data_IF_840195685372
#
_entry.id   IF_840195685372
#
_cell.length_a   1.000
_cell.length_b   1.000
_cell.length_c   1.000
_cell.angle_alpha   90.00
_cell.angle_beta   90.00
_cell.angle_gamma   90.00
#
_symmetry.space_group_name_H-M   'P 1'
#
loop_
_entity.id
_entity.type
_entity.pdbx_description
1 polymer ?
#
# COMPACT_ATOMS: atom_id res chain seq x y z
N UNK A 1 9.00 3.04 -6.27
CA UNK A 1 8.35 3.13 -7.54
C UNK A 1 6.99 3.96 -8.14
N UNK A 2 5.91 4.51 -6.76
CA UNK A 2 5.50 5.65 -7.17
C UNK A 2 5.87 7.04 -7.95
N UNK A 3 7.34 7.64 -7.80
CA UNK A 3 7.93 8.56 -8.24
C UNK A 3 8.02 8.37 -9.96
N UNK A 4 8.36 7.05 -10.51
CA UNK A 4 8.76 6.57 -11.65
C UNK A 4 6.97 6.64 -12.59
N UNK A 5 6.05 6.12 -11.71
CA UNK A 5 4.92 6.47 -12.19
C UNK A 5 4.22 7.71 -12.11
N UNK A 6 4.52 8.34 -11.60
CA UNK A 6 3.60 10.01 -11.19
C UNK A 6 4.56 10.53 -12.23
N UNK A 7 5.72 11.07 -12.63
CA UNK A 7 6.97 11.37 -13.89
C UNK A 7 6.39 10.72 -14.70
N UNK A 8 6.03 9.83 -15.31
CA UNK A 8 5.61 9.54 -16.18
C UNK A 8 3.75 9.91 -16.43
N UNK A 9 3.16 9.56 -15.70
CA UNK A 9 1.93 10.09 -15.71
C UNK A 9 1.79 11.54 -16.07
N UNK A 10 2.50 12.34 -15.60
CA UNK A 10 2.63 13.99 -15.52
C UNK A 10 3.23 14.07 -17.46
N UNK A 11 4.69 13.21 -17.83
CA UNK A 11 4.61 13.64 -18.98
C UNK A 11 3.97 12.84 -20.67
N UNK A 12 3.07 11.45 -19.92
CA UNK A 12 2.48 10.71 -21.00
C UNK A 12 0.88 11.02 -20.97
N UNK A 13 0.36 11.76 -22.30
CA UNK A 13 -0.46 12.03 -22.65
C UNK A 13 -1.65 10.97 -23.48
N UNK A 14 -2.46 10.27 -23.29
CA UNK A 14 -3.77 9.87 -23.94
C UNK A 14 -4.93 9.66 -23.94
N UNK A 15 -5.52 10.03 -25.03
CA UNK A 15 -7.22 10.36 -24.83
C UNK A 15 -7.33 11.58 -24.91
N UNK A 16 -8.67 12.39 -26.06
CA UNK A 16 -9.03 13.61 -25.28
C UNK A 16 -10.06 13.57 -24.34
N UNK A 17 -9.52 13.94 -23.20
CA UNK A 17 -10.37 14.40 -22.09
C UNK A 17 -11.39 15.19 -22.37
N UNK A 18 -12.88 14.81 -21.53
CA UNK A 18 -13.78 16.02 -22.18
C UNK A 18 -13.56 17.67 -21.85
N UNK A 19 -12.59 17.94 -21.11
CA UNK A 19 -11.92 19.39 -20.68
C UNK A 19 -11.40 19.54 -22.17
N UNK A 20 -10.82 18.73 -23.12
CA UNK A 20 -10.48 19.21 -24.45
C UNK A 20 -11.74 19.78 -25.68
N UNK A 21 -11.21 20.88 -26.12
CA UNK A 21 -12.04 21.04 -27.30
C UNK A 21 -12.01 20.07 -28.33
N UNK A 22 -13.07 19.68 -28.77
CA UNK A 22 -13.02 17.82 -30.03
C UNK A 22 -12.44 18.77 -31.03
N UNK A 23 -12.66 20.17 -31.41
CA UNK A 23 -12.99 20.55 -32.50
C UNK A 23 -11.16 21.72 -32.86
N UNK A 24 -10.51 21.68 -31.94
CA UNK A 24 -9.39 22.04 -31.86
C UNK A 24 -8.23 20.79 -32.71
N UNK A 25 -7.81 21.09 -33.93
CA UNK A 25 -6.48 20.40 -34.24
C UNK A 25 -5.21 20.25 -33.63
N UNK A 26 -5.13 20.98 -33.01
CA UNK A 26 -3.82 21.57 -32.13
C UNK A 26 -4.32 20.81 -30.78
N UNK A 27 -5.29 20.75 -30.13
CA UNK A 27 -5.21 20.19 -28.94
C UNK A 27 -4.71 19.06 -28.36
N UNK A 28 -4.04 19.42 -27.07
CA UNK A 28 -3.01 18.01 -27.49
C UNK A 28 -4.22 17.17 -26.68
N UNK A 29 -3.75 16.05 -26.16
CA UNK A 29 -4.45 14.93 -25.65
C UNK A 29 -4.29 14.98 -24.24
N UNK A 30 -5.03 14.34 -22.90
CA UNK A 30 -4.72 14.86 -21.44
C UNK A 30 -3.96 14.14 -21.24
N UNK A 31 -3.30 14.89 -20.09
CA UNK A 31 -2.38 14.17 -19.32
C UNK A 31 -2.77 12.97 -18.62
N UNK A 32 -2.39 11.57 -18.42
CA UNK A 32 -2.44 10.87 -17.70
C UNK A 32 -3.37 10.94 -16.16
N UNK A 33 -2.36 11.83 -15.43
CA UNK A 33 -2.46 12.43 -14.14
C UNK A 33 -3.88 13.20 -13.66
N UNK A 34 -4.07 13.84 -15.06
CA UNK A 34 -5.48 14.78 -14.80
C UNK A 34 -6.56 13.93 -15.00
N UNK A 35 -6.30 12.89 -14.90
CA UNK A 35 -8.17 11.81 -15.23
C UNK A 35 -7.88 11.23 -13.37
N UNK A 36 -9.18 11.95 -13.04
CA UNK A 36 -9.33 11.36 -11.73
C UNK A 36 -9.17 10.12 -11.01
N UNK A 37 -9.41 9.17 -11.80
CA UNK A 37 -9.17 7.83 -11.77
C UNK A 37 -7.65 7.35 -11.42
N UNK A 38 -6.81 7.95 -12.35
CA UNK A 38 -5.45 7.92 -12.28
C UNK A 38 -5.03 8.28 -10.91
N UNK A 39 -5.61 9.17 -10.82
CA UNK A 39 -5.16 10.41 -9.30
C UNK A 39 -5.01 9.22 -8.45
N UNK A 40 -6.79 8.72 -8.03
CA UNK A 40 -7.40 7.94 -7.36
C UNK A 40 -6.65 6.52 -7.44
N UNK A 41 -5.74 6.17 -8.18
CA UNK A 41 -4.89 4.90 -8.34
C UNK A 41 -3.43 4.97 -7.75
N UNK A 42 -2.68 6.35 -7.76
CA UNK A 42 -1.40 6.74 -7.65
C UNK A 42 -1.48 7.47 -6.47
N UNK A 43 -2.15 8.46 -5.84
CA UNK A 43 -2.08 9.32 -5.17
C UNK A 43 -1.77 8.31 -3.70
N UNK A 44 -2.94 7.61 -3.77
CA UNK A 44 -2.85 6.98 -2.56
C UNK A 44 -1.44 5.89 -1.63
N UNK A 45 -0.67 5.77 -2.81
CA UNK A 45 0.98 5.30 -2.84
C UNK A 45 1.76 6.35 -2.52
N UNK A 46 1.59 7.67 -3.23
CA UNK A 46 2.14 8.85 -2.65
C UNK A 46 2.19 9.03 -1.01
N UNK A 47 0.91 9.39 -0.72
CA UNK A 47 0.41 9.79 0.77
C UNK A 47 0.75 8.48 1.63
N UNK A 48 0.71 7.02 1.23
CA UNK A 48 1.53 6.29 1.96
C UNK A 48 2.93 5.96 2.28
N UNK A 49 3.74 5.93 1.14
CA UNK A 49 5.25 6.44 1.24
C UNK A 49 5.34 7.38 2.48
N UNK A 50 4.73 8.70 2.62
CA UNK A 50 5.22 9.85 3.86
C UNK A 50 4.50 9.04 5.01
N UNK A 51 3.55 8.69 5.25
CA UNK A 51 2.86 8.24 6.32
C UNK A 51 3.51 6.94 6.95
N UNK A 52 3.64 6.05 6.11
CA UNK A 52 4.64 4.47 6.70
C UNK A 52 5.78 5.19 6.94
N UNK A 53 6.60 5.90 6.15
CA UNK A 53 8.21 6.60 6.58
C UNK A 53 8.09 7.25 8.14
N UNK A 54 7.13 8.14 8.36
CA UNK A 54 6.64 8.55 9.85
C UNK A 54 6.87 7.93 10.79
N UNK A 55 5.94 6.40 10.91
CA UNK A 55 5.65 5.00 11.73
C UNK A 55 6.34 4.39 11.85
N UNK A 56 7.87 4.03 10.48
CA UNK A 56 8.61 3.41 10.65
C UNK A 56 10.03 4.04 11.65
N UNK A 57 9.94 5.36 11.39
CA UNK A 57 11.29 5.90 11.98
C UNK A 57 10.94 5.76 13.41
N UNK A 58 9.71 5.99 13.57
CA UNK A 58 9.34 5.84 15.65
C UNK A 58 9.53 4.64 15.92
N UNK A 59 9.17 3.41 14.98
CA UNK A 59 9.78 1.88 15.32
C UNK A 59 10.97 1.85 15.71
N UNK A 60 11.88 2.21 15.03
CA UNK A 60 13.40 2.59 14.94
C UNK A 60 14.34 3.08 16.11
N UNK A 61 13.07 4.23 15.91
CA UNK A 61 13.71 4.55 17.43
C UNK A 61 13.11 4.02 18.84
N UNK A 62 12.06 3.33 18.53
CA UNK A 62 11.36 3.14 19.85
C UNK A 62 11.93 1.58 20.40
N UNK A 63 12.52 1.07 19.11
CA UNK A 63 13.45 -0.15 19.29
C UNK A 63 14.88 0.43 19.74
N UNK A 64 15.58 1.38 19.49
CA UNK A 64 16.60 1.80 19.95
C UNK A 64 16.97 2.11 21.25
N UNK A 65 15.54 2.95 21.83
CA UNK A 65 15.64 3.33 23.24
C UNK A 65 14.82 2.06 24.01
N UNK A 66 14.43 1.23 23.77
CA UNK A 66 13.80 -0.09 24.52
C UNK A 66 14.84 -1.08 24.78
N UNK A 67 15.60 -1.35 24.07
CA UNK A 67 17.20 -1.79 23.99
C UNK A 67 18.14 -1.14 24.56
N UNK A 68 18.27 -0.26 24.15
CA UNK A 68 19.32 0.91 25.76
C UNK A 68 18.79 1.08 26.97
N UNK A 69 17.48 0.72 27.29
CA UNK A 69 16.84 0.52 28.77
C UNK A 69 17.37 -0.56 28.97
N UNK A 70 16.35 -1.46 28.23
CA UNK A 70 17.81 -2.94 29.15
C UNK A 70 18.56 -3.04 29.67
N UNK A 71 19.69 -2.48 28.43
CA UNK A 71 20.97 -2.68 28.52
C UNK A 71 21.09 -1.88 30.15
N UNK A 72 20.72 -1.01 30.36
CA UNK A 72 21.23 -0.11 31.48
C UNK A 72 20.80 -0.67 32.74
N UNK A 73 19.23 -1.68 32.37
CA UNK A 73 18.63 -1.94 33.54
C UNK A 73 19.32 -3.18 34.00
N UNK A 74 19.89 -4.10 32.68
CA UNK A 74 20.82 -4.99 33.24
C UNK A 74 22.41 -5.25 34.24
N UNK A 75 22.93 -3.95 33.69
CA UNK A 75 23.76 -3.56 33.93
C UNK A 75 24.16 -2.97 35.65
N UNK A 76 23.08 -2.63 36.41
CA UNK A 76 22.71 -2.03 37.48
C UNK A 76 21.81 -2.97 38.00
N UNK A 77 21.61 -4.12 37.50
CA UNK A 77 20.87 -5.11 38.14
C UNK A 77 19.34 -4.57 38.80
N UNK A 78 18.98 -3.61 38.01
CA UNK A 78 17.51 -3.34 38.41
C UNK A 78 16.43 -3.85 37.72
N UNK A 79 16.05 -5.08 38.70
CA UNK A 79 15.18 -6.02 38.32
C UNK A 79 13.72 -5.24 38.01
N UNK A 80 13.48 -4.44 38.38
CA UNK A 80 12.25 -3.58 38.53
C UNK A 80 12.32 -2.84 36.80
N UNK A 81 13.52 -2.48 36.31
CA UNK A 81 13.59 -2.01 35.18
C UNK A 81 13.75 -2.81 34.01
N UNK A 82 14.41 -3.73 34.40
CA UNK A 82 14.38 -4.93 33.35
C UNK A 82 12.96 -5.42 33.31
N UNK A 83 12.04 -5.95 34.03
CA UNK A 83 10.68 -6.31 33.90
C UNK A 83 9.17 -5.37 33.15
N UNK A 84 10.10 -3.55 33.35
CA UNK A 84 9.36 -3.24 32.45
C UNK A 84 9.66 -2.87 31.30
N UNK A 85 10.93 -3.12 30.44
CA UNK A 85 11.48 -3.10 29.33
C UNK A 85 10.69 -4.46 28.66
N UNK A 86 11.05 -5.44 29.45
CA UNK A 86 10.03 -7.24 28.94
C UNK A 86 8.75 -6.33 28.86
N UNK A 87 8.04 -5.75 28.95
CA UNK A 87 6.28 -5.48 29.06
C UNK A 87 6.56 -4.22 28.08
N UNK A 88 7.65 -3.72 27.85
CA UNK A 88 7.13 -2.21 26.73
C UNK A 88 7.94 -2.86 25.35
N UNK A 89 8.52 -4.31 25.24
CA UNK A 89 9.30 -5.11 24.08
C UNK A 89 7.77 -5.71 23.73
N UNK A 90 6.70 -6.41 24.57
CA UNK A 90 5.36 -7.04 24.30
C UNK A 90 4.64 -5.76 23.48
N UNK A 91 4.75 -4.82 23.51
CA UNK A 91 4.11 -3.54 23.23
C UNK A 91 4.37 -3.25 21.69
N UNK A 92 6.17 -3.38 21.67
CA UNK A 92 6.70 -3.24 20.33
C UNK A 92 6.32 -4.64 19.45
N UNK A 93 6.34 -5.85 20.44
CA UNK A 93 5.97 -6.82 19.20
C UNK A 93 4.56 -6.35 18.08
N UNK A 94 3.71 -5.84 19.24
CA UNK A 94 2.53 -5.40 18.94
C UNK A 94 2.90 -4.78 17.13
N UNK A 95 3.10 -3.60 17.94
CA UNK A 95 3.33 -2.28 16.71
C UNK A 95 4.37 -2.68 15.48
N UNK A 96 5.26 -3.51 15.90
CA UNK A 96 6.86 -3.57 14.59
C UNK A 96 5.10 -4.87 13.76
N UNK A 97 5.14 -5.74 14.54
CA UNK A 97 4.16 -7.19 13.61
C UNK A 97 3.38 -6.64 12.72
N UNK A 98 2.23 -5.55 13.31
CA UNK A 98 1.36 -5.10 12.75
C UNK A 98 1.63 -4.34 11.40
N UNK A 99 2.67 -3.38 11.60
CA UNK A 99 3.38 -2.55 11.06
C UNK A 99 4.30 -3.24 9.30
N UNK A 100 4.77 -4.65 10.18
CA UNK A 100 5.87 -5.53 9.19
C UNK A 100 4.58 -5.83 8.09
N UNK A 101 3.43 -6.63 8.63
CA UNK A 101 2.94 -7.28 7.52
C UNK A 101 1.99 -5.99 6.97
N UNK A 102 1.55 -5.20 7.24
CA UNK A 102 0.39 -4.34 6.52
C UNK A 102 1.42 -3.74 5.45
N UNK A 103 2.33 -3.29 5.89
CA UNK A 103 3.13 -2.17 4.89
C UNK A 103 3.99 -2.60 4.01
N UNK A 104 4.31 -4.10 3.74
CA UNK A 104 4.56 -5.40 3.29
C UNK A 104 3.81 -5.47 1.90
N UNK A 105 2.77 -6.12 2.42
CA UNK A 105 1.51 -6.02 1.59
C UNK A 105 1.33 -4.90 0.88
N UNK A 106 1.17 -3.58 1.67
CA UNK A 106 0.94 -2.29 0.65
C UNK A 106 1.94 -2.17 -0.31
N UNK A 107 3.42 -2.04 0.13
CA UNK A 107 4.73 -2.17 -0.71
C UNK A 107 4.55 -3.10 -1.84
N UNK A 108 3.82 -4.16 -2.08
CA UNK A 108 3.76 -5.12 -2.74
C UNK A 108 2.67 -4.54 -3.59
N UNK A 109 1.38 -4.34 -3.21
CA UNK A 109 0.18 -3.69 -3.90
C UNK A 109 0.53 -2.18 -4.94
N UNK A 110 1.81 -1.48 -4.47
CA UNK A 110 1.91 -0.14 -4.47
C UNK A 110 3.15 -0.27 -5.85
N UNK A 111 3.58 -1.52 -5.87
CA UNK A 111 4.46 -1.19 -7.05
C UNK A 111 4.27 -2.12 -8.02
N UNK A 112 3.03 -2.88 -8.12
CA UNK A 112 2.13 -3.18 -9.09
C UNK A 112 1.05 -2.39 -9.40
N UNK A 113 0.78 -1.96 -9.12
CA UNK A 113 0.01 -0.77 -9.32
C UNK A 113 0.72 0.31 -10.25
N UNK A 114 1.51 1.13 -9.61
CA UNK A 114 2.83 1.83 -10.48
C UNK A 114 2.85 1.60 -11.68
N UNK A 115 3.46 -0.29 -11.72
CA UNK A 115 3.29 -1.04 -13.08
C UNK A 115 2.76 -0.85 -13.99
N UNK A 116 0.98 -1.09 -13.66
CA UNK A 116 -0.18 -0.99 -14.28
C UNK A 116 -0.20 0.55 -14.78
N UNK A 117 0.12 1.05 -14.25
CA UNK A 117 -0.27 2.96 -14.58
C UNK A 117 1.01 3.08 -15.40
N UNK A 118 1.85 2.27 -15.57
CA UNK A 118 2.58 2.79 -16.49
C UNK A 118 1.87 2.16 -18.05
N UNK A 119 1.29 1.68 -18.40
CA UNK A 119 0.88 0.70 -19.33
C UNK A 119 1.87 -0.07 -20.05
N UNK A 120 2.03 -0.58 -21.42
CA UNK A 120 2.84 -1.25 -21.52
C UNK A 120 4.59 -1.05 -21.97
N UNK A 121 4.50 0.51 -20.89
CA UNK A 121 6.59 0.45 -20.77
C UNK A 121 6.38 0.28 -19.52
N UNK A 122 5.33 -0.19 -18.33
CA UNK A 122 5.56 -0.68 -17.30
C UNK A 122 6.27 -1.95 -17.11
N UNK A 123 5.92 -2.78 -18.26
CA UNK A 123 6.24 -3.95 -18.27
C UNK A 123 8.04 -4.28 -18.76
N UNK A 124 8.52 -3.26 -19.73
CA UNK A 124 9.45 -3.03 -19.98
C UNK A 124 10.62 -3.55 -18.58
N UNK A 125 11.74 -4.32 -18.89
CA UNK A 125 12.19 -4.89 -17.33
C UNK A 125 13.43 -3.57 -16.83
N UNK A 126 13.57 -2.78 -17.98
CA UNK A 126 14.38 -1.44 -18.06
C UNK A 126 13.46 -0.40 -17.49
N UNK A 127 12.24 -0.71 -17.26
CA UNK A 127 11.81 0.01 -16.13
C UNK A 127 11.68 0.14 -14.69
N UNK A 128 11.90 -1.47 -14.36
CA UNK A 128 12.41 -1.85 -13.27
C UNK A 128 11.19 -2.13 -12.28
N UNK A 129 9.87 -2.10 -12.99
CA UNK A 129 8.82 -2.74 -11.88
C UNK A 129 8.67 -4.20 -11.80
N UNK A 130 9.05 -4.94 -12.68
CA UNK A 130 9.49 -6.59 -12.77
C UNK A 130 10.32 -7.02 -11.84
N UNK A 131 11.29 -6.64 -11.90
CA UNK A 131 12.33 -6.80 -10.52
C UNK A 131 12.12 -6.35 -9.65
N UNK A 132 11.70 -5.38 -9.24
CA UNK A 132 11.40 -4.54 -8.16
C UNK A 132 9.93 -5.73 -7.18
N UNK A 133 9.30 -5.58 -8.17
CA UNK A 133 7.78 -7.04 -7.67
C UNK A 133 8.62 -8.03 -7.01
N UNK A 134 9.03 -8.95 -8.26
CA UNK A 134 10.01 -10.28 -7.74
C UNK A 134 10.66 -10.16 -6.24
N UNK A 135 11.80 -8.99 -6.30
CA UNK A 135 12.82 -8.70 -5.09
C UNK A 135 11.67 -8.06 -3.87
N UNK A 136 10.26 -7.76 -3.64
CA UNK A 136 9.76 -7.59 -2.52
C UNK A 136 8.91 -8.71 -1.88
N UNK A 137 8.29 -9.14 -2.98
CA UNK A 137 6.84 -9.69 -2.76
C UNK A 137 7.72 -10.52 -1.83
N UNK A 138 8.88 -11.27 -1.43
CA UNK A 138 9.38 -12.14 -0.25
C UNK A 138 9.60 -11.63 1.20
N UNK A 139 9.38 -9.63 1.03
CA UNK A 139 9.06 -9.36 2.46
C UNK A 139 7.58 -9.69 3.05
N UNK A 140 7.11 -10.28 2.43
CA UNK A 140 5.64 -10.64 3.14
C UNK A 140 5.41 -12.23 3.87
N UNK A 141 6.66 -12.65 3.78
CA UNK A 141 6.83 -14.35 3.97
C UNK A 141 8.00 -14.37 5.02
N UNK A 142 9.27 -13.64 4.97
CA UNK A 142 10.02 -13.95 5.80
C UNK A 142 10.12 -13.53 6.79
N UNK A 143 11.05 -12.98 7.42
CA UNK A 143 10.89 -12.72 9.32
C UNK A 143 9.34 -12.83 9.64
N UNK A 144 8.58 -14.13 9.58
CA UNK A 144 6.84 -14.52 9.84
C UNK A 144 6.39 -14.15 8.60
N UNK A 145 5.53 -14.82 8.14
CA UNK A 145 4.05 -14.96 6.83
C UNK A 145 3.08 -13.77 7.84
N UNK A 146 3.13 -12.74 6.63
CA UNK A 146 2.25 -11.43 7.42
C UNK A 146 0.48 -12.28 7.63
N UNK A 147 0.33 -13.51 7.09
CA UNK A 147 -1.09 -13.52 7.86
C UNK A 147 -0.89 -14.38 9.34
N UNK A 148 -0.13 -14.90 9.64
CA UNK A 148 0.37 -15.64 10.99
C UNK A 148 0.94 -14.50 11.59
N UNK A 149 1.81 -13.54 11.46
CA UNK A 149 2.27 -12.62 12.22
C UNK A 149 0.92 -11.07 12.66
N UNK A 150 0.16 -10.93 11.30
CA UNK A 150 -0.79 -10.46 11.77
C UNK A 150 -2.39 -11.08 12.88
N UNK A 151 -2.09 -12.13 12.64
CA UNK A 151 -3.05 -12.86 13.25
C UNK A 151 -2.21 -12.72 14.97
N UNK A 152 -1.27 -12.99 15.19
CA UNK A 152 -0.40 -13.24 16.86
C UNK A 152 -0.84 -11.50 17.02
N UNK A 153 -0.48 -10.58 16.50
CA UNK A 153 -0.98 -9.61 16.73
C UNK A 153 -2.15 -9.17 17.16
N UNK A 154 -2.86 -9.53 16.61
CA UNK A 154 -4.54 -9.53 16.76
C UNK A 154 -5.38 -10.26 18.10
N UNK A 155 -4.39 -11.11 18.63
CA UNK A 155 -5.04 -12.54 19.56
C UNK A 155 -4.32 -11.39 21.00
N UNK A 156 -3.85 -10.55 20.97
CA UNK A 156 -3.47 -9.60 22.32
C UNK A 156 -4.07 -8.82 22.31
N UNK A 157 -4.81 -8.15 21.20
CA UNK A 157 -5.97 -6.59 21.27
C UNK A 157 -7.22 -7.62 21.88
N UNK A 158 -7.73 -9.06 21.15
CA UNK A 158 -9.35 -9.37 21.48
C UNK A 158 -8.78 -9.73 23.58
N UNK A 159 -7.84 -10.72 24.08
CA UNK A 159 -7.42 -10.54 24.87
C UNK A 159 -7.43 -9.58 26.27
N UNK A 160 -7.04 -8.15 25.44
CA UNK A 160 -7.00 -7.24 26.24
C UNK A 160 -8.15 -6.97 26.83
N UNK A 161 -9.17 -6.78 25.65
CA UNK A 161 -11.02 -6.56 25.89
C UNK A 161 -11.26 -7.26 26.56
N UNK A 162 -11.36 -8.59 26.36
CA UNK A 162 -11.96 -9.55 27.50
C UNK A 162 -11.16 -9.59 29.13
N UNK A 163 -10.19 -8.70 29.15
CA UNK A 163 -9.81 -8.15 30.28
C UNK A 163 -10.17 -7.56 30.72
N UNK A 164 -10.58 -6.23 30.21
CA UNK A 164 -11.23 -5.19 30.47
C UNK A 164 -12.76 -5.72 30.84
N UNK A 165 -13.29 -6.25 30.31
CA UNK A 165 -14.65 -7.14 30.49
C UNK A 165 -14.93 -7.75 31.64
N UNK A 166 -13.65 -8.48 31.36
CA UNK A 166 -13.68 -9.47 32.90
C UNK A 166 -13.42 -9.15 34.96
N UNK A 167 -12.33 -8.31 34.26
CA UNK A 167 -12.04 -8.21 35.30
C UNK A 167 -11.27 -6.64 35.16
N UNK A 168 -11.87 -5.51 34.38
CA UNK A 168 -11.53 -4.14 34.86
C UNK A 168 -10.62 -3.59 34.67
N UNK A 169 -9.76 -4.53 34.19
CA UNK A 169 -7.96 -4.05 33.43
C UNK A 169 -7.67 -2.59 32.68
N UNK A 170 -6.98 -1.97 33.41
CA UNK A 170 -6.72 -0.66 32.42
C UNK A 170 -4.94 -1.07 31.43
N UNK A 171 -5.71 -0.85 30.01
CA UNK A 171 -4.83 -1.16 29.23
C UNK A 171 -3.91 0.40 29.19
N UNK A 172 -2.27 -0.08 28.51
CA UNK A 172 -1.84 1.12 28.61
C UNK A 172 -0.88 1.16 27.19
N UNK A 173 -0.04 1.96 26.63
CA UNK A 173 0.71 2.09 26.00
C UNK A 173 -0.04 2.43 24.27
N UNK A 174 0.14 1.80 23.13
CA UNK A 174 -0.49 1.90 22.03
C UNK A 174 -2.13 1.40 21.65
N UNK A 175 -2.28 0.88 22.49
CA UNK A 175 -3.75 0.35 22.49
C UNK A 175 -4.77 1.01 24.17
N UNK A 176 -3.94 2.04 24.33
CA UNK A 176 -4.44 2.63 25.87
C UNK A 176 -6.43 3.19 25.29
N UNK A 177 -6.06 3.55 24.25
CA UNK A 177 -7.66 3.57 23.42
C UNK A 177 -8.67 2.54 23.57
N UNK A 178 -8.35 1.37 24.40
CA UNK A 178 -9.35 0.31 24.40
C UNK A 178 -10.07 0.55 25.62
N UNK A 179 -9.49 1.32 26.40
CA UNK A 179 -9.94 1.78 27.78
C UNK A 179 -11.43 2.64 27.62
N UNK A 180 -11.78 2.75 26.69
CA UNK A 180 -13.57 3.70 26.21
C UNK A 180 -14.26 2.50 25.50
N UNK A 181 -13.73 1.16 25.46
CA UNK A 181 -15.23 -0.30 25.45
C UNK A 181 -16.07 0.45 25.86
N UNK A 182 -16.66 0.88 26.91
CA UNK A 182 -18.23 1.27 27.77
C UNK A 182 -18.29 2.32 26.66
N UNK A 183 -17.55 3.01 26.09
CA UNK A 183 -18.42 4.54 25.42
C UNK A 183 -19.03 3.82 24.18
N UNK A 184 -18.37 2.48 23.53
CA UNK A 184 -18.57 2.39 22.08
C UNK A 184 -19.13 1.04 22.21
N UNK A 185 -19.77 0.08 23.31
CA UNK A 185 -20.05 -1.07 23.44
C UNK A 185 -21.31 -1.20 24.03
N UNK A 186 -22.19 -2.26 23.82
CA UNK A 186 -23.03 -2.85 24.79
C UNK A 186 -24.63 -1.40 23.73
N UNK A 187 -25.04 -0.73 25.06
CA UNK A 187 -26.21 0.62 24.73
C UNK A 187 -25.53 1.19 23.68
N UNK A 188 -24.47 1.37 23.53
CA UNK A 188 -23.64 2.77 22.91
C UNK A 188 -22.98 1.86 21.60
N UNK A 189 -23.15 0.81 21.37
CA UNK A 189 -22.75 0.46 19.79
C UNK A 189 -23.79 1.71 18.86
N UNK A 190 -24.39 1.77 19.00
CA UNK A 190 -25.15 2.77 18.02
C UNK A 190 -24.48 4.18 17.75
N UNK A 191 -23.48 4.44 18.58
CA UNK A 191 -23.13 6.00 18.41
C UNK A 191 -22.11 6.09 17.05
N UNK A 192 -22.62 6.72 16.00
CA UNK A 192 -21.64 6.94 14.38
C UNK A 192 -21.02 7.84 14.89
N UNK A 193 -19.52 7.52 14.28
CA UNK A 193 -18.59 8.17 14.63
C UNK A 193 -18.38 9.35 13.46
N UNK A 194 -18.24 8.82 12.33
CA UNK A 194 -18.61 9.59 10.94
C UNK A 194 -19.73 9.78 10.78
N UNK A 195 -20.05 10.72 10.35
CA UNK A 195 -21.67 10.90 9.81
C UNK A 195 -22.04 11.82 9.03
N UNK A 196 -20.94 13.39 8.88
CA UNK A 196 -20.64 13.79 7.67
C UNK A 196 -19.42 14.11 6.86
N UNK A 197 -19.59 14.91 6.08
CA UNK A 197 -18.64 15.08 5.08
C UNK A 197 -17.34 15.87 6.47
N UNK A 198 -17.27 17.20 7.17
CA UNK A 198 -16.82 17.18 8.09
C UNK A 198 -15.93 16.16 8.76
N UNK A 199 -16.75 15.29 9.28
CA UNK A 199 -16.36 14.54 9.90
C UNK A 199 -14.98 13.57 9.49
N UNK A 200 -15.10 13.49 8.03
CA UNK A 200 -13.54 12.81 7.30
C UNK A 200 -12.70 13.81 6.53
N UNK A 201 -13.13 14.92 6.99
CA UNK A 201 -12.22 16.39 6.81
C UNK A 201 -11.24 16.23 7.91
N UNK A 202 -11.65 16.53 8.91
CA UNK A 202 -10.88 16.14 10.23
C UNK A 202 -10.13 15.02 10.86
N UNK A 203 -8.65 14.47 10.23
CA UNK A 203 -7.86 13.71 10.77
C UNK A 203 -7.83 12.54 11.98
N UNK A 204 -8.23 13.92 12.70
CA UNK A 204 -8.46 13.74 14.32
C UNK A 204 -9.75 12.87 14.60
N UNK A 205 -10.52 12.79 14.14
CA UNK A 205 -11.86 12.03 14.22
C UNK A 205 -12.18 11.07 13.15
N UNK A 206 -11.13 11.26 12.18
CA UNK A 206 -11.01 10.00 11.74
C UNK A 206 -10.27 8.85 12.33
N UNK A 207 -9.09 9.22 13.04
CA UNK A 207 -8.21 8.47 13.60
C UNK A 207 -9.45 8.14 15.07
N UNK A 208 -10.07 9.15 15.74
CA UNK A 208 -11.14 7.98 16.68
C UNK A 208 -12.03 7.41 15.92
N UNK A 209 -12.32 7.06 14.83
CA UNK A 209 -13.38 6.30 13.90
C UNK A 209 -12.47 4.92 13.89
N UNK A 210 -11.32 4.82 13.80
CA UNK A 210 -10.38 3.21 13.83
C UNK A 210 -10.25 3.37 14.90
N UNK A 211 -9.96 3.58 16.16
CA UNK A 211 -10.28 3.30 17.37
C UNK A 211 -11.10 2.58 17.77
N UNK A 212 -12.29 3.47 17.77
CA UNK A 212 -13.79 2.79 17.88
C UNK A 212 -14.19 0.79 16.81
N UNK A 213 -13.92 1.29 15.46
CA UNK A 213 -14.20 0.02 14.58
C UNK A 213 -12.80 -1.04 15.32
N UNK A 214 -11.61 -0.60 15.63
CA UNK A 214 -10.75 -1.75 16.33
C UNK A 214 -11.39 -2.23 17.49
N UNK A 215 -12.25 -1.45 18.74
CA UNK A 215 -12.89 -1.28 19.91
C UNK A 215 -14.01 -2.28 19.53
N UNK A 216 -15.08 -2.00 18.12
CA UNK A 216 -15.80 -2.79 18.78
C UNK A 216 -15.87 -4.27 17.51
N UNK A 217 -15.03 -4.28 16.50
CA UNK A 217 -14.95 -5.96 16.31
C UNK A 217 -14.19 -6.18 17.25
N UNK A 218 -13.15 -5.74 17.90
CA UNK A 218 -12.29 -6.69 19.03
C UNK A 218 -13.53 -6.93 20.06
N UNK A 219 -14.63 -6.68 19.93
CA UNK A 219 -15.38 -7.17 21.14
C UNK A 219 -16.17 -7.93 20.45
N UNK A 220 -16.54 -7.90 19.10
CA UNK A 220 -17.60 -9.19 18.75
C UNK A 220 -16.22 -10.27 18.69
N UNK A 221 -15.02 -10.28 18.27
CA UNK A 221 -14.40 -11.38 18.29
C UNK A 221 -13.97 -11.74 19.67
N UNK A 222 -14.01 -11.12 20.44
CA UNK A 222 -14.02 -11.71 21.98
C UNK A 222 -15.17 -12.27 22.38
N UNK A 223 -16.48 -12.11 22.36
CA UNK A 223 -18.03 -13.10 21.81
C UNK A 223 -17.53 -14.02 21.64
N UNK A 224 -16.89 -14.40 20.63
CA UNK A 224 -16.93 -15.49 19.91
C UNK A 224 -15.81 -16.64 20.29
N UNK A 225 -14.40 -15.75 20.75
CA UNK A 225 -13.31 -16.47 21.45
C UNK A 225 -13.92 -16.92 22.37
N UNK A 226 -14.69 -16.57 23.63
CA UNK A 226 -15.56 -16.66 24.76
C UNK A 226 -16.00 -18.38 24.72
N UNK A 227 -16.68 -18.00 23.52
CA UNK A 227 -17.33 -19.30 23.69
C UNK A 227 -16.91 -20.38 22.55
N UNK A 228 -16.17 -20.25 21.96
CA UNK A 228 -15.01 -21.00 21.07
C UNK A 228 -13.75 -21.22 21.14
N UNK A 229 -12.97 -20.56 20.09
CA UNK A 229 -11.34 -20.53 20.19
C UNK A 229 -11.09 -19.00 19.14
N UNK A 230 -9.89 -18.98 19.43
CA UNK A 230 -9.24 -17.86 18.79
C UNK A 230 -8.85 -18.27 17.14
N UNK A 231 -9.42 -19.65 16.75
CA UNK A 231 -9.10 -20.11 15.16
C UNK A 231 -10.37 -19.59 14.39
N UNK A 232 -11.63 -19.35 15.13
CA UNK A 232 -12.84 -19.22 14.26
C UNK A 232 -12.77 -17.68 14.35
N UNK A 233 -11.91 -16.85 14.39
CA UNK A 233 -11.92 -15.34 14.61
C UNK A 233 -10.88 -15.02 14.00
N UNK A 234 -9.69 -15.78 12.91
CA UNK A 234 -8.81 -15.81 11.71
C UNK A 234 -8.66 -14.75 11.47
N UNK A 235 -9.65 -14.22 10.96
CA UNK A 235 -9.92 -13.16 10.10
C UNK A 235 -9.96 -11.80 10.60
N UNK A 236 -10.61 -11.69 11.28
CA UNK A 236 -10.64 -10.69 12.13
C UNK A 236 -9.59 -10.12 12.67
N UNK A 237 -8.73 -10.85 13.44
CA UNK A 237 -7.52 -11.38 14.01
C UNK A 237 -6.65 -10.00 13.04
N UNK A 238 -6.70 -10.83 11.40
CA UNK A 238 -5.87 -9.78 11.01
C UNK A 238 -6.09 -8.50 10.01
N UNK A 239 -7.87 -8.49 9.92
CA UNK A 239 -8.47 -7.44 10.27
C UNK A 239 -7.58 -5.76 11.22
N UNK A 240 -8.12 -6.57 12.54
CA UNK A 240 -7.66 -5.84 14.01
C UNK A 240 -6.15 -5.45 13.87
N UNK A 241 -5.58 -6.69 13.38
CA UNK A 241 -4.01 -5.81 12.95
C UNK A 241 -3.63 -4.87 12.25
N UNK A 242 -4.24 -4.59 10.70
CA UNK A 242 -3.88 -3.83 10.13
C UNK A 242 -4.57 -2.53 10.42
N UNK A 243 -5.75 -2.76 11.06
CA UNK A 243 -6.41 -1.39 11.60
C UNK A 243 -5.55 -0.83 12.44
N UNK A 244 -4.87 -1.25 13.27
CA UNK A 244 -3.77 -1.19 14.35
C UNK A 244 -2.85 -0.80 14.16
N UNK A 245 -2.64 -0.99 12.42
CA UNK A 245 -1.17 -0.86 12.17
C UNK A 245 -1.35 1.04 11.54
N UNK A 246 -2.73 0.80 10.96
CA UNK A 246 -3.06 2.31 10.13
C UNK A 246 -3.54 2.82 11.15
N UNK A 247 -3.94 2.96 12.38
CA UNK A 247 -4.02 3.88 13.92
C UNK A 247 -2.79 4.41 13.99
N UNK A 248 -1.66 3.60 14.33
CA UNK A 248 -0.23 3.93 14.58
C UNK A 248 0.41 4.71 13.97
N UNK A 249 0.45 4.21 12.53
CA UNK A 249 0.76 4.78 11.28
C UNK A 249 0.51 6.92 11.41
N UNK A 250 -1.29 6.91 11.16
CA UNK A 250 -1.84 8.43 11.44
C UNK A 250 -1.89 8.92 12.85
N UNK A 251 -1.76 8.00 13.87
CA UNK A 251 -1.81 8.74 15.06
C UNK A 251 -0.20 9.13 15.05
N UNK A 252 0.70 8.61 14.66
CA UNK A 252 2.27 9.16 14.49
C UNK A 252 2.67 10.08 13.56
N UNK A 253 2.27 9.86 12.03
CA UNK A 253 2.31 10.91 11.41
C UNK A 253 1.56 12.45 11.77
N UNK A 254 0.42 12.38 12.27
CA UNK A 254 -0.17 13.84 13.15
C UNK A 254 0.66 14.48 14.29
N UNK A 255 1.51 13.36 15.50
CA UNK A 255 1.95 13.67 16.39
C UNK A 255 3.39 14.32 15.34
N UNK A 256 4.05 13.98 14.21
CA UNK A 256 5.29 14.68 13.47
C UNK A 256 4.71 15.86 13.00
N UNK A 257 3.90 15.99 12.38
CA UNK A 257 3.43 17.32 11.69
C UNK A 257 3.15 18.20 12.68
N UNK A 258 2.26 18.02 13.83
CA UNK A 258 2.06 18.81 14.77
C UNK A 258 3.62 19.58 15.34
N UNK A 259 4.43 18.78 15.73
CA UNK A 259 6.01 19.17 16.19
C UNK A 259 6.94 19.50 15.08
N UNK A 260 6.21 19.72 13.52
CA UNK A 260 6.88 20.20 12.99
C UNK A 260 7.57 21.49 12.57
N UNK A 261 8.79 21.32 12.13
CA UNK A 261 8.78 22.98 12.64
C UNK A 261 8.75 23.76 11.38
N UNK A 262 9.07 23.69 10.00
CA UNK A 262 8.30 24.08 8.85
C UNK A 262 7.36 24.26 8.68
N UNK A 263 6.33 25.25 9.48
CA UNK A 263 4.80 25.25 9.46
C UNK A 263 4.36 25.66 8.17
N UNK A 264 5.15 26.21 7.29
CA UNK A 264 4.58 26.46 5.89
C UNK A 264 4.25 25.21 5.00
N UNK A 265 4.77 23.98 5.20
CA UNK A 265 4.75 22.77 4.56
C UNK A 265 3.73 21.92 5.76
N UNK A 266 3.13 22.25 6.46
CA UNK A 266 1.91 21.82 6.97
C UNK A 266 0.70 21.57 6.35
N UNK A 267 0.03 22.21 5.52
CA UNK A 267 -1.14 22.29 5.35
C UNK A 267 -0.98 20.54 4.01
N UNK A 268 0.13 20.91 3.16
CA UNK A 268 0.51 19.93 2.16
C UNK A 268 0.86 18.31 2.74
N UNK A 269 1.44 18.57 3.84
CA UNK A 269 1.82 17.33 4.58
C UNK A 269 0.10 16.96 5.27
N UNK A 270 -0.46 17.62 5.98
CA UNK A 270 -2.07 17.25 6.57
C UNK A 270 -2.78 16.40 5.52
N UNK A 271 -2.52 17.15 4.09
CA UNK A 271 -3.31 17.06 2.81
C UNK A 271 -3.01 15.36 2.31
N UNK A 272 -1.67 14.98 2.42
CA UNK A 272 -1.11 13.54 2.63
C UNK A 272 -1.84 12.44 3.20
N UNK A 273 -1.98 13.23 4.79
CA UNK A 273 -2.26 12.23 5.80
C UNK A 273 -3.98 11.92 5.28
N UNK A 274 -4.68 13.07 4.91
CA UNK A 274 -6.00 13.07 4.89
C UNK A 274 -6.44 12.05 3.37
N UNK A 275 -5.53 11.77 2.55
CA UNK A 275 -5.51 11.06 1.46
C UNK A 275 -4.96 10.02 1.48
N UNK A 276 -4.46 9.52 2.71
CA UNK A 276 -4.01 7.84 3.22
C UNK A 276 -5.23 7.53 3.88
N UNK A 277 -5.76 8.56 5.08
CA UNK A 277 -7.08 8.00 5.68
C UNK A 277 -8.11 7.52 4.54
N UNK A 278 -8.68 8.36 4.08
CA UNK A 278 -9.48 8.37 2.75
C UNK A 278 -9.46 7.11 1.84
N UNK A 279 -8.52 6.62 1.36
CA UNK A 279 -8.07 5.87 0.40
C UNK A 279 -7.72 4.97 0.84
N UNK A 280 -6.63 4.49 1.72
CA UNK A 280 -6.25 3.43 2.09
C UNK A 280 -6.81 2.81 3.58
N UNK A 281 -7.60 3.93 4.10
CA UNK A 281 -8.10 2.96 5.20
C UNK A 281 -9.58 3.15 5.63
N UNK A 282 -10.18 4.11 5.34
CA UNK A 282 -11.67 4.51 4.74
C UNK A 282 -12.19 3.72 3.89
N UNK A 283 -12.30 4.04 2.88
CA UNK A 283 -12.77 3.25 1.26
C UNK A 283 -12.16 1.58 1.59
N UNK A 284 -10.87 1.58 2.06
CA UNK A 284 -10.64 -0.16 1.27
C UNK A 284 -11.21 -1.43 2.96
N UNK A 285 -11.77 -0.46 3.86
CA UNK A 285 -12.21 -1.22 5.53
C UNK A 285 -13.38 -0.65 5.38
N UNK A 286 -14.25 -0.08 4.11
CA UNK A 286 -15.71 0.79 4.48
C UNK A 286 -16.63 -0.72 4.85
N UNK A 287 -16.37 -1.82 4.96
CA UNK A 287 -17.17 -2.67 5.20
C UNK A 287 -17.57 -2.90 6.58
N UNK A 288 -15.86 -2.52 7.41
CA UNK A 288 -15.66 -3.00 8.74
C UNK A 288 -16.57 -1.28 9.45
N UNK A 289 -16.26 -0.64 8.81
CA UNK A 289 -17.01 0.89 9.93
C UNK A 289 -18.60 0.61 9.13
N UNK A 290 -18.96 0.59 8.35
CA UNK A 290 -20.82 0.26 7.79
C UNK A 290 -20.96 -1.18 9.35
N UNK A 291 -20.39 -2.11 9.00
CA UNK A 291 -20.81 -3.30 9.54
C UNK A 291 -20.78 -2.89 11.15
N UNK A 292 -19.91 -1.97 11.87
CA UNK A 292 -19.85 -1.65 12.95
C UNK A 292 -20.48 -0.65 13.51
N UNK A 293 -21.16 0.07 12.77
CA UNK A 293 -21.98 1.11 12.61
C UNK A 293 -20.88 2.78 12.95
N UNK A 294 -19.51 2.65 12.69
CA UNK A 294 -19.08 3.69 12.85
C UNK A 294 -18.91 4.86 11.92
N UNK A 295 -19.59 4.22 10.81
CA UNK A 295 -19.37 5.83 9.57
C UNK A 295 -21.29 5.31 9.50
N UNK A 296 -21.81 6.18 9.09
CA UNK A 296 -22.64 6.84 8.31
C UNK A 296 -22.56 6.10 6.51
N UNK A 297 -23.65 5.29 6.18
CA UNK A 297 -23.85 5.00 4.42
C UNK A 297 -23.99 6.49 3.96
N UNK A 298 -24.16 7.70 4.37
CA UNK A 298 -24.20 8.84 4.05
C UNK A 298 -22.48 9.74 3.58
N UNK A 299 -21.63 9.25 4.58
CA UNK A 299 -20.55 9.59 5.13
C UNK A 299 -19.81 8.81 4.09
N UNK A 300 -19.70 7.11 3.93
CA UNK A 300 -18.99 6.47 3.05
C UNK A 300 -19.23 6.82 1.48
N UNK A 301 -20.69 7.17 1.68
CA UNK A 301 -21.05 8.02 -0.25
C UNK A 301 -20.58 9.09 0.21
N UNK A 302 -20.27 9.70 0.45
CA UNK A 302 -19.34 11.53 0.28
C UNK A 302 -17.92 11.43 0.25
N UNK A 303 -17.67 10.08 1.29
CA UNK A 303 -15.88 9.79 1.03
C UNK A 303 -15.41 9.27 -0.29
N UNK A 304 -16.57 8.82 -1.19
CA UNK A 304 -16.02 8.35 -2.40
C UNK A 304 -16.19 9.20 -3.89
N UNK A 305 -17.31 9.88 -3.48
CA UNK A 305 -18.04 10.89 -4.49
C UNK A 305 -17.43 12.46 -4.24
N UNK A 306 -16.85 12.72 -3.10
CA UNK A 306 -16.35 14.41 -2.80
C UNK A 306 -14.95 14.24 -2.15
N UNK A 307 -14.67 13.64 -1.08
CA UNK A 307 -13.62 13.79 -0.31
C UNK A 307 -12.54 13.19 -0.88
N UNK A 308 -12.12 12.16 -1.91
CA UNK A 308 -11.19 11.37 -2.22
C UNK A 308 -10.80 12.57 -3.66
N UNK A 309 -12.22 12.95 -4.09
CA UNK A 309 -11.76 13.58 -5.41
C UNK A 309 -11.05 14.67 -5.09
N UNK A 310 -11.54 15.92 -3.97
CA UNK A 310 -11.03 17.03 -3.49
C UNK A 310 -9.65 16.78 -3.19
N UNK A 311 -9.63 15.95 -2.27
CA UNK A 311 -7.73 15.55 -1.55
C UNK A 311 -7.00 15.28 -2.95
N UNK A 312 -7.36 14.48 -3.75
CA UNK A 312 -6.75 14.40 -5.18
C UNK A 312 -6.35 15.68 -5.75
N UNK A 313 -7.39 16.56 -6.19
CA UNK A 313 -7.20 17.86 -6.41
C UNK A 313 -6.28 18.65 -5.91
N UNK A 314 -5.80 18.70 -4.68
CA UNK A 314 -5.15 19.55 -3.62
C UNK A 314 -3.57 18.65 -3.79
N UNK A 315 -4.01 17.03 -4.07
CA UNK A 315 -2.24 17.08 -4.54
C UNK A 315 -1.50 17.33 -5.51
N UNK A 316 -2.66 17.08 -6.24
CA UNK A 316 -2.24 17.14 -7.74
C UNK A 316 -1.48 18.01 -8.34
N UNK A 317 -1.31 19.30 -8.18
CA UNK A 317 -0.22 20.95 -8.48
C UNK A 317 0.84 20.23 -7.70
N UNK A 318 0.74 19.69 -6.59
CA UNK A 318 2.32 19.87 -6.53
C UNK A 318 2.79 18.15 -5.63
N UNK A 319 2.63 17.50 -6.97
CA UNK A 319 3.27 15.99 -7.00
C UNK A 319 3.89 15.96 -7.34
N UNK A 320 5.45 16.68 -8.01
CA UNK A 320 6.22 16.67 -8.13
C UNK A 320 7.12 17.18 -7.17
N UNK A 321 6.90 18.74 -6.64
CA UNK A 321 7.34 18.69 -5.22
C UNK A 321 7.50 17.39 -4.14
N UNK A 322 6.16 17.03 -3.90
CA UNK A 322 6.16 15.18 -3.48
C UNK A 322 7.30 14.38 -3.45
N UNK A 323 7.38 14.36 -4.95
CA UNK A 323 8.32 13.09 -4.79
C UNK A 323 9.44 13.22 -5.38
N UNK A 324 9.86 14.64 -5.69
CA UNK A 324 11.48 15.04 -5.81
C UNK A 324 12.16 15.22 -4.32
N UNK A 325 11.23 15.26 -3.18
CA UNK A 325 11.32 15.46 -2.04
C UNK A 325 12.22 14.36 -1.33
N UNK A 326 12.29 13.13 -1.95
CA UNK A 326 12.39 12.10 -1.86
C UNK A 326 13.96 11.76 -2.27
N UNK A 327 14.79 12.96 -2.56
CA UNK A 327 15.76 12.88 -3.52
C UNK A 327 16.47 11.83 -4.03
N UNK A 328 15.58 11.31 -4.45
CA UNK A 328 15.90 10.00 -5.19
C UNK A 328 16.90 10.45 -6.77
N UNK A 329 18.18 10.44 -6.78
CA UNK A 329 19.07 10.52 -7.94
C UNK A 329 18.61 9.42 -9.17
N UNK A 330 18.42 9.53 -10.64
CA UNK A 330 18.51 8.85 -11.37
C UNK A 330 18.97 7.73 -11.40
N UNK A 331 20.17 7.10 -10.88
CA UNK A 331 20.69 5.96 -10.72
C UNK A 331 19.59 5.03 -9.26
N UNK A 332 19.36 5.58 -7.92
CA UNK A 332 18.04 5.35 -7.52
C UNK A 332 16.82 4.88 -8.34
N UNK A 333 16.37 5.71 -8.78
CA UNK A 333 15.19 5.54 -9.51
C UNK A 333 15.68 4.55 -10.50
N UNK A 334 16.18 4.44 -11.13
CA UNK A 334 16.87 3.19 -12.33
C UNK A 334 15.88 2.62 -13.08
N UNK A 335 15.05 3.72 -13.76
CA UNK A 335 14.06 3.77 -14.58
C UNK A 335 14.18 4.86 -15.85
N UNK A 336 13.74 4.25 -16.61
CA UNK A 336 14.55 5.29 -18.21
C UNK A 336 13.16 6.41 -18.13
N UNK A 337 12.00 6.19 -18.08
CA UNK A 337 10.53 6.63 -18.14
C UNK A 337 10.46 7.48 -16.49
N UNK A 338 11.15 7.19 -15.72
CA UNK A 338 11.45 7.71 -14.31
C UNK A 338 12.36 9.15 -13.98
N UNK A 339 13.19 9.41 -15.11
CA UNK A 339 13.80 10.30 -14.87
C UNK A 339 13.77 11.59 -14.62
N UNK A 340 14.87 12.43 -13.58
CA UNK A 340 14.37 13.75 -12.86
C UNK A 340 13.76 14.60 -14.79
N UNK A 341 14.87 14.36 -15.20
CA UNK A 341 14.43 15.89 -16.89
C UNK A 341 13.03 15.29 -17.26
N UNK A 342 12.63 14.29 -17.22
CA UNK A 342 10.81 14.23 -17.45
C UNK A 342 11.06 14.08 -19.53
N UNK A 343 12.24 13.75 -19.56
CA UNK A 343 12.19 13.61 -21.36
C UNK A 343 12.19 11.77 -21.34
N UNK A 344 11.01 11.28 -21.25
CA UNK A 344 10.41 9.95 -21.42
C UNK A 344 10.89 8.95 -22.48
N UNK A 345 10.64 9.59 -23.13
CA UNK A 345 10.55 8.72 -24.65
C UNK A 345 12.46 8.59 -25.06
N UNK A 346 13.13 9.53 -25.43
CA UNK A 346 14.60 9.86 -25.62
C UNK A 346 14.90 8.93 -24.59
N UNK A 347 14.92 8.93 -23.43
CA UNK A 347 15.88 8.37 -22.55
C UNK A 347 15.36 7.17 -22.41
N UNK A 348 14.13 6.59 -22.97
CA UNK A 348 13.61 4.92 -22.99
C UNK A 348 14.47 4.54 -24.02
N UNK A 349 14.33 5.32 -25.17
CA UNK A 349 14.64 4.80 -26.62
C UNK A 349 16.16 4.40 -26.61
N UNK A 350 17.08 5.28 -25.83
CA UNK A 350 18.26 5.51 -25.92
C UNK A 350 18.91 4.27 -25.35
N UNK A 351 18.26 4.03 -24.04
CA UNK A 351 18.61 2.62 -23.22
C UNK A 351 18.09 1.70 -23.80
N UNK A 352 17.43 1.21 -24.71
CA UNK A 352 16.97 0.19 -25.20
C UNK A 352 17.86 -0.08 -26.43
N UNK A 353 18.25 1.34 -27.42
CA UNK A 353 18.99 0.75 -28.13
C UNK A 353 20.84 0.73 -27.76
N UNK A 354 20.79 1.36 -26.70
CA UNK A 354 21.88 0.51 -26.03
C UNK A 354 22.67 -0.47 -25.58
N UNK A 355 21.40 -0.61 -25.02
CA UNK A 355 21.00 -2.22 -24.74
C UNK A 355 21.18 -3.34 -25.19
N UNK A 356 20.72 -2.93 -26.67
CA UNK A 356 19.95 -3.65 -27.70
C UNK A 356 20.36 -3.13 -28.82
N UNK A 357 22.13 -3.02 -29.32
CA UNK A 357 22.52 -2.33 -30.36
C UNK A 357 21.87 -2.59 -31.82
N UNK A 358 20.98 -1.95 -32.33
CA UNK A 358 20.61 -2.05 -33.76
C UNK A 358 21.26 -2.61 -34.92
N UNK A 359 22.57 -2.45 -34.51
CA UNK A 359 23.81 -3.21 -35.84
C UNK A 359 22.95 -4.09 -35.98
N UNK A 360 22.69 -5.48 -34.54
CA UNK A 360 22.81 -6.65 -35.03
C UNK A 360 21.78 -7.15 -35.64
N UNK A 361 21.22 -6.62 -37.03
CA UNK A 361 19.91 -7.18 -37.81
C UNK A 361 19.61 -9.01 -37.59
N UNK A 362 20.23 -9.67 -37.40
CA UNK A 362 20.17 -11.08 -37.11
C UNK A 362 20.11 -11.65 -35.70
N UNK A 363 18.92 -12.46 -35.57
CA UNK A 363 19.13 -13.29 -34.09
C UNK A 363 20.21 -14.36 -34.34
N UNK A 364 20.45 -14.84 -33.06
CA UNK A 364 21.45 -16.00 -32.45
C UNK A 364 20.92 -17.21 -33.42
N UNK A 365 19.46 -17.31 -34.01
CA UNK A 365 18.73 -18.85 -34.13
C UNK A 365 18.12 -18.55 -35.57
N UNK A 366 19.10 -17.51 -36.13
CA UNK A 366 18.21 -16.82 -37.56
C UNK A 366 18.59 -18.02 -38.80
N UNK A 367 19.88 -18.69 -38.34
CA UNK A 367 20.04 -19.68 -39.85
C UNK A 367 19.38 -20.98 -39.52
N UNK A 368 18.50 -21.29 -38.50
CA UNK A 368 17.63 -22.14 -37.68
C UNK A 368 15.91 -21.71 -38.24
N UNK A 369 15.92 -20.54 -38.36
CA UNK A 369 14.51 -19.68 -38.84
C UNK A 369 14.75 -20.02 -40.48
N UNK A 370 15.97 -19.45 -41.22
CA UNK A 370 15.56 -19.77 -42.65
C UNK A 370 15.57 -20.55 -42.86
N UNK A 371 16.64 -21.98 -42.31
CA UNK A 371 15.96 -23.20 -42.81
C UNK A 371 14.64 -23.69 -42.43
N UNK A 372 14.20 -23.16 -41.59
CA UNK A 372 12.52 -23.53 -41.58
C UNK A 372 11.80 -22.74 -42.39
N UNK A 373 11.74 -21.61 -42.79
CA UNK A 373 11.43 -20.92 -43.83
C UNK A 373 11.54 -20.90 -44.86
N UNK A 374 12.87 -22.11 -45.82
CA UNK A 374 12.81 -22.49 -46.93
C UNK A 374 13.11 -23.47 -46.87
N UNK A 375 12.35 -24.57 -45.82
CA UNK A 375 11.92 -25.90 -45.84
C UNK A 375 11.56 -26.66 -47.32
N UNK A 376 11.60 -27.14 -47.54
CA UNK A 376 10.97 -28.03 -48.78
C UNK A 376 9.42 -28.59 -48.66
N UNK A 377 8.77 -28.59 -49.56
CA UNK A 377 7.73 -29.24 -49.27
C UNK A 377 7.17 -30.65 -48.22
N UNK A 378 6.16 -30.86 -47.87
CA UNK A 378 5.86 -31.95 -47.21
C UNK A 378 6.31 -33.10 -48.04
N UNK A 379 5.70 -33.01 -49.48
CA UNK A 379 6.13 -34.33 -50.09
C UNK A 379 7.42 -34.67 -50.34
N UNK A 380 8.19 -33.68 -50.63
CA UNK A 380 9.51 -33.57 -50.74
C UNK A 380 10.67 -33.98 -49.20
N UNK A 381 9.85 -33.74 -48.22
CA UNK A 381 10.09 -34.07 -46.62
C UNK A 381 10.04 -35.58 -46.50
N UNK A 382 9.15 -35.94 -47.03
CA UNK A 382 7.99 -37.29 -46.78
C UNK A 382 9.26 -37.81 -47.98
N UNK A 383 9.90 -37.86 -48.79
CA UNK A 383 10.39 -38.48 -49.94
C UNK A 383 9.45 -38.91 -50.89
N UNK A 384 8.43 -38.15 -50.71
CA UNK A 384 7.13 -38.70 -51.46
C UNK A 384 6.57 -40.48 -51.30
N UNK A 385 6.84 -40.82 -49.51
CA UNK A 385 6.53 -41.84 -49.48
C UNK A 385 4.98 -42.37 -48.42
N UNK A 386 4.67 -41.00 -48.38
CA UNK A 386 3.26 -41.49 -47.63
C UNK A 386 2.57 -41.15 -49.07
N UNK A 387 1.82 -41.89 -49.64
CA UNK A 387 0.90 -42.04 -51.06
C UNK A 387 -0.72 -41.45 -50.36
N UNK A 388 -1.44 -41.00 -50.22
CA UNK A 388 -2.96 -41.43 -50.10
C UNK A 388 -3.23 -42.76 -49.49
N UNK A 389 -2.78 -43.78 -50.50
CA UNK A 389 -2.91 -45.07 -49.85
C UNK A 389 -2.02 -45.75 -48.66
N UNK A 390 -1.07 -45.08 -48.22
CA UNK A 390 -0.16 -45.29 -47.43
C UNK A 390 -0.78 -44.19 -46.05
N UNK A 391 -1.26 -42.87 -46.49
CA UNK A 391 -2.52 -42.61 -45.21
C UNK A 391 -3.35 -43.04 -44.90
N UNK A 392 -4.47 -43.62 -45.91
CA UNK A 392 -5.38 -45.24 -45.71
C UNK A 392 -5.33 -45.87 -45.29
N UNK A 393 -3.90 -46.71 -45.42
CA UNK A 393 -3.29 -47.96 -44.36
C UNK A 393 -3.35 -47.88 -43.42
N UNK A 394 -2.45 -46.62 -43.04
CA UNK A 394 -2.13 -46.34 -40.76
C UNK A 394 -3.12 -45.22 -41.06
N UNK A 395 -4.52 -45.32 -41.29
CA UNK A 395 -5.10 -44.45 -40.49
C UNK A 395 -6.32 -45.61 -40.14
N UNK A 396 -6.23 -46.68 -40.22
CA UNK A 396 -6.84 -47.93 -39.70
C UNK A 396 -6.41 -48.70 -38.15
#
# INVERSE_FOLDING_TARGET
MSTIALRYAIGRRQFKGDNVDPKDPNALETQLIDYPLHQKRLFPYLAAAYVISAGALKVEDTIHNTLAELDAAVEKNDTKAIFKSIDDMKSLFVDSGSLKSTATWLGAEAIDQCRQACGGHGYSSYNGFGKAYNDWVVQCTWEGDNNVLAMSVGKPIVKQVISIEDAGKTVRGSTAFLNQLKDYTGSNSSKVVLNTVADLDDIKTVIKAIEVAIIRLSQEAASIVKKESFDYVGAELVQLSKLKAHHYLLTEYIRRIDTFDQKDLVPYLITLGKLYAATIVLDRFAGVFLTFNVASTEAITALASVQIPKLCAEVRPNVVAYTDSFQQSDMIVNSAIGRYDGDIYENYFDLVKLQNPPSKTKAPYSDALEAMLNRPTLDERERFEKSDETAAILSK
#
